data_IF_720858141677
#
_entry.id   IF_720858141677
#
_cell.length_a   1.000
_cell.length_b   1.000
_cell.length_c   1.000
_cell.angle_alpha   90.00
_cell.angle_beta   90.00
_cell.angle_gamma   90.00
#
_symmetry.space_group_name_H-M   'P 1'
#
loop_
_entity.id
_entity.type
_entity.pdbx_description
1 polymer ?
#
# COMPACT_ATOMS: atom_id res chain seq x y z
N UNK A 1 14.57 -18.19 26.15
CA UNK A 1 14.44 -16.74 24.86
C UNK A 1 15.41 -16.20 24.58
N UNK A 2 15.99 -16.28 23.30
CA UNK A 2 17.73 -15.44 23.11
C UNK A 2 17.58 -14.01 23.82
N UNK A 3 18.22 -14.02 24.62
CA UNK A 3 18.31 -12.15 24.94
C UNK A 3 19.58 -11.87 23.71
N UNK A 4 19.02 -10.88 22.71
CA UNK A 4 19.49 -9.89 22.17
C UNK A 4 20.21 -8.92 23.39
N UNK A 5 21.02 -8.71 22.31
CA UNK A 5 21.73 -7.08 22.63
C UNK A 5 21.06 -5.93 21.92
N UNK A 6 21.22 -4.67 22.84
CA UNK A 6 20.90 -3.64 21.47
C UNK A 6 21.11 -3.40 20.12
N UNK A 7 22.46 -3.34 20.10
CA UNK A 7 23.32 -3.34 18.66
C UNK A 7 22.67 -4.60 17.96
N UNK A 8 22.47 -5.78 18.31
CA UNK A 8 22.03 -7.24 17.52
C UNK A 8 20.50 -6.50 16.85
N UNK A 9 19.26 -5.90 18.08
CA UNK A 9 18.47 -5.92 17.39
C UNK A 9 17.83 -4.11 16.39
N UNK A 10 19.31 -3.12 16.40
CA UNK A 10 19.62 -2.55 15.53
C UNK A 10 19.61 -2.85 14.37
N UNK A 11 20.73 -3.84 14.00
CA UNK A 11 20.96 -4.77 13.20
C UNK A 11 19.61 -5.67 12.12
N UNK A 12 19.26 -5.93 13.19
CA UNK A 12 17.86 -6.68 12.69
C UNK A 12 16.56 -5.58 12.85
N UNK A 13 16.19 -5.06 12.95
CA UNK A 13 15.67 -3.70 12.49
C UNK A 13 16.21 -3.27 10.90
N UNK A 14 17.22 -2.64 10.51
CA UNK A 14 17.16 -2.56 9.22
C UNK A 14 17.54 -3.51 8.44
N UNK A 15 18.21 -4.73 8.74
CA UNK A 15 17.94 -6.23 7.58
C UNK A 15 16.31 -6.14 7.38
N UNK A 16 15.69 -6.43 8.57
CA UNK A 16 14.01 -6.53 8.16
C UNK A 16 13.22 -5.11 7.54
N UNK A 17 13.87 -3.89 7.52
CA UNK A 17 13.35 -2.72 6.75
C UNK A 17 13.46 -2.82 5.21
N UNK A 18 14.80 -3.47 5.57
CA UNK A 18 15.37 -3.57 3.64
C UNK A 18 14.37 -4.64 3.00
N UNK A 19 14.00 -5.94 3.85
CA UNK A 19 13.12 -6.73 3.32
C UNK A 19 11.96 -6.09 3.20
N UNK A 20 11.34 -5.65 4.00
CA UNK A 20 9.69 -4.83 3.75
C UNK A 20 10.12 -3.91 2.78
N UNK A 21 10.98 -3.51 2.09
CA UNK A 21 11.11 -2.53 1.11
C UNK A 21 10.94 -3.01 -0.21
N UNK A 22 11.88 -4.21 0.07
CA UNK A 22 12.20 -5.53 -1.68
C UNK A 22 10.41 -5.62 -1.28
N UNK A 23 10.18 -6.41 -0.50
CA UNK A 23 8.77 -6.84 -0.28
C UNK A 23 7.36 -6.11 -1.08
N UNK A 24 7.73 -4.70 -0.27
CA UNK A 24 6.98 -3.56 -1.26
C UNK A 24 7.09 -3.47 -2.51
N UNK A 25 8.18 -3.49 -2.90
CA UNK A 25 8.64 -3.09 -4.57
C UNK A 25 8.06 -4.37 -5.48
N UNK A 26 8.51 -5.38 -4.95
CA UNK A 26 7.60 -7.25 -5.18
C UNK A 26 6.02 -6.71 -6.05
N UNK A 27 5.48 -6.07 -4.67
CA UNK A 27 4.09 -6.00 -4.51
C UNK A 27 3.55 -4.45 -5.96
N UNK A 28 4.37 -4.08 -5.78
CA UNK A 28 4.19 -3.09 -7.31
C UNK A 28 4.30 -3.63 -8.44
N UNK A 29 5.66 -3.95 -8.22
CA UNK A 29 5.81 -4.82 -9.49
C UNK A 29 4.19 -5.55 -10.21
N UNK A 30 3.93 -6.81 -9.51
CA UNK A 30 2.96 -7.69 -9.21
C UNK A 30 1.81 -6.91 -9.68
N UNK A 31 1.33 -5.88 -9.20
CA UNK A 31 0.27 -5.42 -9.77
C UNK A 31 0.58 -4.23 -11.32
N UNK A 32 1.24 -3.96 -11.34
CA UNK A 32 1.77 -3.22 -12.02
C UNK A 32 1.48 -4.55 -13.55
N UNK A 33 2.12 -5.81 -13.90
CA UNK A 33 1.90 -7.03 -14.43
C UNK A 33 0.33 -7.47 -14.45
N UNK A 34 -0.18 -7.37 -13.45
CA UNK A 34 -1.82 -7.23 -13.45
C UNK A 34 -2.25 -6.57 -13.89
N UNK A 35 -1.98 -5.33 -13.90
CA UNK A 35 -3.04 -4.20 -15.04
C UNK A 35 -2.52 -4.29 -16.46
N UNK A 36 -1.13 -4.72 -16.28
CA UNK A 36 -0.63 -4.63 -17.96
C UNK A 36 -1.64 -6.06 -18.92
N UNK A 37 -1.62 -7.02 -17.89
CA UNK A 37 -2.83 -8.27 -18.58
C UNK A 37 -4.16 -7.55 -18.63
N UNK A 38 -4.66 -6.89 -17.65
CA UNK A 38 -6.06 -6.33 -17.76
C UNK A 38 -6.06 -5.36 -19.04
N UNK A 39 -4.95 -4.49 -19.48
CA UNK A 39 -4.98 -3.81 -20.85
C UNK A 39 -5.49 -4.93 -21.94
N UNK A 40 -3.89 -5.87 -21.98
CA UNK A 40 -4.18 -6.48 -23.40
C UNK A 40 -5.34 -7.62 -23.41
N UNK A 41 -5.77 -7.86 -22.08
CA UNK A 41 -7.13 -9.01 -22.56
C UNK A 41 -8.42 -7.86 -22.93
N UNK A 42 -8.36 -6.65 -22.84
CA UNK A 42 -9.84 -5.98 -22.78
C UNK A 42 -9.26 -5.31 -23.86
N UNK A 43 -8.36 -4.57 -24.80
CA UNK A 43 -7.69 -4.29 -26.10
C UNK A 43 -7.92 -5.80 -27.07
N UNK A 44 -8.11 -7.29 -26.87
CA UNK A 44 -8.32 -8.06 -27.15
C UNK A 44 -9.94 -8.44 -27.75
N UNK A 45 -10.27 -8.23 -26.50
CA UNK A 45 -12.01 -8.97 -26.36
C UNK A 45 -13.09 -7.88 -26.12
N UNK A 46 -12.47 -6.20 -26.22
CA UNK A 46 -13.43 -5.13 -25.79
C UNK A 46 -13.55 -5.25 -24.18
N UNK A 47 -14.00 -4.05 -23.66
CA UNK A 47 -14.17 -3.67 -22.49
C UNK A 47 -15.97 -4.14 -22.39
N UNK A 48 -16.51 -5.04 -21.12
CA UNK A 48 -17.62 -4.97 -20.85
C UNK A 48 -18.52 -4.12 -20.53
N UNK A 49 -17.75 -3.01 -19.93
CA UNK A 49 -18.44 -1.46 -19.44
C UNK A 49 -17.16 -0.34 -19.58
N UNK A 50 -17.69 -0.05 -21.06
CA UNK A 50 -17.09 1.75 -20.52
C UNK A 50 -17.40 2.62 -19.79
N UNK A 51 -16.47 3.41 -19.00
CA UNK A 51 -16.52 4.19 -17.77
C UNK A 51 -16.71 2.96 -16.34
N UNK A 52 -17.05 2.21 -16.32
CA UNK A 52 -16.53 1.68 -15.08
C UNK A 52 -14.61 0.95 -15.00
N UNK A 53 -14.46 1.23 -13.55
CA UNK A 53 -13.19 1.30 -13.40
C UNK A 53 -13.07 -0.22 -11.66
N UNK A 54 -12.94 -1.21 -12.24
CA UNK A 54 -13.07 -2.68 -11.70
C UNK A 54 -13.27 -3.86 -12.53
N UNK A 55 -12.75 -5.02 -11.74
CA UNK A 55 -13.53 -6.18 -12.47
C UNK A 55 -14.59 -6.67 -11.28
N UNK A 56 -15.59 -6.83 -11.77
CA UNK A 56 -16.74 -7.31 -10.95
C UNK A 56 -16.33 -8.95 -10.73
N UNK A 57 -16.93 -9.50 -9.96
CA UNK A 57 -16.13 -10.76 -9.53
C UNK A 57 -17.63 -11.60 -9.87
N UNK A 58 -18.89 -11.28 -9.73
CA UNK A 58 -20.34 -11.72 -9.62
C UNK A 58 -20.77 -11.54 -11.22
N UNK A 59 -20.19 -10.82 -11.84
CA UNK A 59 -20.69 -10.58 -13.61
C UNK A 59 -20.22 -11.37 -14.51
N UNK A 60 -20.62 -12.58 -15.21
CA UNK A 60 -20.40 -13.21 -15.92
C UNK A 60 -19.06 -12.44 -17.27
N UNK A 61 -19.76 -11.71 -17.18
CA UNK A 61 -18.65 -11.12 -18.69
C UNK A 61 -17.47 -10.87 -18.04
N UNK A 62 -17.21 -10.53 -16.85
CA UNK A 62 -16.15 -10.43 -16.50
C UNK A 62 -15.31 -12.16 -16.15
N UNK A 63 -15.76 -13.05 -16.58
CA UNK A 63 -15.36 -14.48 -16.26
C UNK A 63 -14.13 -14.88 -16.82
N UNK A 64 -14.25 -13.83 -18.28
CA UNK A 64 -12.88 -14.37 -18.85
C UNK A 64 -12.01 -14.24 -18.69
N UNK A 65 -11.76 -12.64 -17.81
CA UNK A 65 -10.64 -11.93 -17.79
C UNK A 65 -10.23 -12.33 -16.18
N UNK A 66 -10.95 -12.82 -15.77
CA UNK A 66 -10.95 -13.52 -14.21
C UNK A 66 -9.87 -14.29 -14.25
N UNK A 67 -10.51 -15.43 -15.59
CA UNK A 67 -9.42 -16.67 -15.34
C UNK A 67 -8.25 -16.22 -16.42
N UNK A 68 -8.08 -15.65 -17.33
CA UNK A 68 -6.92 -15.37 -17.46
C UNK A 68 -6.02 -14.68 -17.07
N UNK A 69 -6.58 -13.79 -15.63
CA UNK A 69 -5.54 -13.45 -14.63
C UNK A 69 -5.22 -13.79 -13.46
N UNK A 70 -5.98 -15.30 -13.26
CA UNK A 70 -5.82 -15.75 -11.83
C UNK A 70 -4.93 -16.27 -11.66
N UNK A 71 -3.80 -16.18 -12.08
CA UNK A 71 -2.44 -16.57 -11.65
C UNK A 71 -1.31 -15.25 -11.54
N UNK A 72 -1.94 -14.40 -11.88
CA UNK A 72 -1.25 -12.91 -11.82
C UNK A 72 -1.93 -12.97 -10.25
N UNK A 73 -3.23 -12.89 -9.85
CA UNK A 73 -3.86 -12.43 -8.57
C UNK A 73 -3.72 -13.55 -7.71
N UNK A 74 -3.22 -14.85 -7.88
CA UNK A 74 -2.47 -15.26 -6.79
C UNK A 74 -0.99 -14.84 -6.57
N UNK A 75 -0.64 -14.37 -7.13
CA UNK A 75 0.88 -13.82 -7.46
C UNK A 75 0.93 -12.24 -6.80
N UNK A 76 -0.10 -11.97 -7.30
CA UNK A 76 -0.15 -10.45 -5.96
C UNK A 76 -0.22 -10.56 -4.70
N UNK A 77 -1.14 -11.39 -4.45
CA UNK A 77 -1.52 -12.00 -3.25
C UNK A 77 -1.08 -12.59 -2.13
N UNK A 78 0.25 -13.71 -2.59
CA UNK A 78 1.37 -14.31 -1.93
C UNK A 78 2.23 -12.71 -2.03
N UNK A 79 2.58 -12.11 -2.60
CA UNK A 79 3.61 -10.62 -2.41
C UNK A 79 2.70 -9.44 -1.71
N UNK A 80 1.54 -9.61 -1.55
CA UNK A 80 1.26 -8.77 -0.37
C UNK A 80 1.33 -9.64 1.10
N UNK A 81 0.83 -10.91 1.43
CA UNK A 81 1.37 -12.10 2.53
C UNK A 81 2.63 -11.30 2.92
N UNK A 82 3.66 -11.83 1.90
CA UNK A 82 5.13 -11.84 2.26
C UNK A 82 5.59 -10.14 2.50
N UNK A 83 4.97 -9.01 1.62
CA UNK A 83 5.06 -7.98 2.49
C UNK A 83 4.15 -7.64 4.19
N UNK A 84 3.09 -8.06 4.19
CA UNK A 84 2.44 -7.51 5.86
C UNK A 84 3.13 -8.81 7.12
N UNK A 85 3.86 -9.95 6.37
CA UNK A 85 4.83 -10.45 7.21
C UNK A 85 6.05 -10.02 7.60
N UNK A 86 6.22 -9.49 6.48
CA UNK A 86 8.10 -8.67 6.77
C UNK A 86 7.79 -7.70 7.56
N UNK A 87 6.46 -6.59 7.45
CA UNK A 87 5.96 -5.59 8.48
C UNK A 87 5.97 -6.07 9.63
N UNK A 88 5.41 -7.53 9.84
CA UNK A 88 4.53 -7.59 11.49
C UNK A 88 6.62 -7.78 12.23
N UNK A 89 7.27 -9.02 11.89
CA UNK A 89 8.71 -9.18 12.05
C UNK A 89 9.17 -7.66 12.39
N UNK A 90 9.32 -6.72 11.33
CA UNK A 90 9.90 -5.59 11.31
C UNK A 90 9.30 -4.59 12.94
N UNK A 91 8.05 -4.70 12.97
CA UNK A 91 7.56 -4.26 13.61
C UNK A 91 7.54 -5.13 15.90
N UNK A 92 7.79 -6.02 15.72
CA UNK A 92 8.52 -7.11 16.06
C UNK A 92 9.72 -6.98 16.90
N UNK A 93 10.48 -6.74 16.08
CA UNK A 93 11.83 -6.13 16.49
C UNK A 93 11.88 -4.74 17.25
N UNK A 94 11.31 -3.93 16.65
CA UNK A 94 10.82 -2.27 17.04
C UNK A 94 10.76 -2.52 18.60
N UNK A 95 9.11 -3.25 18.88
CA UNK A 95 8.66 -3.58 19.88
C UNK A 95 9.56 -3.79 21.06
N UNK A 96 10.52 -4.79 20.84
CA UNK A 96 11.76 -5.59 21.43
C UNK A 96 12.75 -4.51 21.84
N UNK A 97 12.75 -3.83 20.69
CA UNK A 97 14.47 -2.38 21.12
C UNK A 97 13.80 -1.70 22.34
N UNK A 98 12.40 -1.16 21.84
CA UNK A 98 11.88 -0.18 22.95
C UNK A 98 11.37 -0.65 24.62
N UNK A 99 10.60 -1.86 24.18
CA UNK A 99 11.26 -2.39 25.86
C UNK A 99 12.53 -2.60 26.38
N UNK A 100 13.45 -2.93 25.33
CA UNK A 100 14.62 -2.90 26.39
C UNK A 100 15.36 -1.56 26.53
N UNK A 101 15.10 -0.34 25.61
CA UNK A 101 15.44 0.66 26.20
C UNK A 101 14.25 1.82 26.61
N UNK A 102 13.37 1.15 27.33
CA UNK A 102 12.76 1.74 28.18
C UNK A 102 12.24 2.61 27.38
N UNK A 103 11.95 2.49 26.15
CA UNK A 103 10.97 3.65 25.30
C UNK A 103 9.10 3.31 25.29
N UNK A 104 8.66 4.39 25.51
CA UNK A 104 7.35 4.39 25.72
C UNK A 104 6.21 4.18 24.43
N UNK A 105 5.14 3.35 24.34
CA UNK A 105 4.60 3.37 23.43
C UNK A 105 3.61 4.11 23.11
N UNK A 106 3.31 5.46 23.85
CA UNK A 106 2.55 6.56 23.98
C UNK A 106 2.74 7.46 22.86
N UNK A 107 2.08 7.49 21.84
CA UNK A 107 2.28 8.50 20.66
C UNK A 107 2.26 9.95 21.57
N UNK A 108 3.51 10.52 21.31
CA UNK A 108 3.28 11.89 22.21
C UNK A 108 2.43 12.77 21.68
N UNK A 109 1.50 13.29 22.45
CA UNK A 109 0.40 14.01 22.33
C UNK A 109 0.96 15.14 21.88
N UNK A 110 1.48 15.06 20.51
CA UNK A 110 1.79 16.26 20.17
C UNK A 110 0.25 16.70 20.00
N UNK A 111 0.11 17.92 20.57
CA UNK A 111 -0.96 19.12 20.44
C UNK A 111 -1.37 19.25 18.71
N UNK A 112 -2.30 18.57 19.09
CA UNK A 112 -3.34 18.90 17.73
C UNK A 112 -2.95 19.86 16.96
N UNK A 113 -2.36 20.50 16.09
CA UNK A 113 -1.81 21.53 15.63
C UNK A 113 -3.44 21.13 15.04
N UNK A 114 -4.14 22.75 15.17
CA UNK A 114 -5.46 22.83 14.58
C UNK A 114 -5.56 22.74 12.84
N UNK A 115 -5.71 22.35 12.30
CA UNK A 115 -5.45 22.60 10.95
C UNK A 115 -5.51 23.59 10.67
N UNK A 116 -4.97 24.88 9.79
CA UNK A 116 -5.42 25.69 9.55
C UNK A 116 -6.63 26.12 8.85
N UNK A 117 -7.97 26.92 8.88
CA UNK A 117 -8.73 26.51 8.35
C UNK A 117 -8.12 27.06 6.91
N UNK A 118 -8.98 25.98 5.99
CA UNK A 118 -8.78 26.17 4.30
C UNK A 118 -9.10 27.66 4.25
N UNK A 119 -8.01 28.78 3.76
CA UNK A 119 -7.93 29.77 3.26
C UNK A 119 -8.78 29.68 1.98
N UNK A 120 -10.43 30.31 2.36
CA UNK A 120 -10.84 30.30 0.67
C UNK A 120 -10.26 30.89 -0.66
N UNK A 121 -9.40 30.36 -1.26
CA UNK A 121 -8.84 30.87 -2.43
C UNK A 121 -9.57 31.63 -3.12
N UNK A 122 -10.12 32.70 -3.44
CA UNK A 122 -11.20 33.37 -4.24
C UNK A 122 -10.50 33.85 -5.93
N UNK A 123 -11.00 32.36 -6.60
CA UNK A 123 -10.44 32.28 -7.66
C UNK A 123 -11.30 33.58 -8.94
N UNK A 124 -10.17 34.64 -8.91
CA UNK A 124 -11.02 35.23 -9.96
C UNK A 124 -10.63 35.12 -10.91
N UNK A 125 -11.63 34.67 -11.75
CA UNK A 125 -11.31 34.84 -13.34
C UNK A 125 -11.20 35.99 -14.56
N UNK A 126 -10.34 35.98 -15.30
CA UNK A 126 -9.97 37.67 -16.06
C UNK A 126 -11.08 38.29 -16.06
N UNK A 127 -12.56 37.89 -16.45
CA UNK A 127 -14.16 38.53 -16.41
C UNK A 127 -14.46 39.52 -14.89
N UNK A 128 -13.31 38.52 -14.35
CA UNK A 128 -14.32 39.73 -12.40
C UNK A 128 -15.60 39.52 -11.58
N UNK A 129 -15.74 38.15 -12.34
CA UNK A 129 -16.80 37.49 -11.27
C UNK A 129 -16.40 36.67 -10.42
N UNK A 130 -16.68 36.83 -8.68
CA UNK A 130 -16.71 35.51 -8.29
C UNK A 130 -17.76 34.56 -7.68
N UNK A 131 -17.42 33.24 -7.71
CA UNK A 131 -18.87 32.39 -7.52
C UNK A 131 -18.19 32.14 -6.31
N UNK A 132 -19.71 32.65 -5.35
CA UNK A 132 -20.02 32.17 -4.12
C UNK A 132 -20.06 30.17 -3.94
#
# INVERSE_FOLDING_TARGET
MKKYSKNELKAQIIELSIDHHRSSLAVSRRRNELNDMYQTYFRAHGEPEPNHRGIRLDDPRYAGVIEYTNDACTALHKARQKRYSAKRRLDTAVRRLMILTGASFAVPDALVAKRPALTLVRRATASGETLQ
#
